data_IF_799909360964
#
_entry.id   IF_799909360964
#
_cell.length_a   1.000
_cell.length_b   1.000
_cell.length_c   1.000
_cell.angle_alpha   90.00
_cell.angle_beta   90.00
_cell.angle_gamma   90.00
#
_symmetry.space_group_name_H-M   'P 1'
#
loop_
_entity.id
_entity.type
_entity.pdbx_description
1 polymer ?
#
# COMPACT_ATOMS: atom_id res chain seq x y z
N UNK A 1 18.42 -11.45 -5.16
CA UNK A 1 19.33 -10.82 -5.25
C UNK A 1 19.93 -10.87 -6.90
N UNK A 2 19.33 -11.71 -7.93
CA UNK A 2 19.96 -12.14 -9.12
C UNK A 2 19.27 -10.76 -9.64
N UNK A 3 17.57 -10.65 -9.53
CA UNK A 3 16.96 -9.72 -10.18
C UNK A 3 17.86 -8.43 -10.12
N UNK A 4 18.62 -7.98 -9.02
CA UNK A 4 18.53 -6.74 -8.74
C UNK A 4 20.23 -6.52 -9.71
N UNK A 5 20.52 -7.30 -10.16
CA UNK A 5 21.75 -7.45 -10.91
C UNK A 5 21.39 -6.94 -12.47
N UNK A 6 20.26 -6.96 -12.95
CA UNK A 6 20.12 -6.41 -13.86
C UNK A 6 20.17 -5.15 -14.32
N UNK A 7 19.94 -4.08 -12.73
CA UNK A 7 19.57 -2.48 -12.75
C UNK A 7 20.75 -1.89 -13.56
N UNK A 8 21.84 -2.61 -13.78
CA UNK A 8 22.77 -1.16 -14.41
C UNK A 8 22.38 -1.57 -16.17
N UNK A 9 21.96 -2.55 -16.51
CA UNK A 9 21.23 -2.32 -18.34
C UNK A 9 20.33 -1.43 -18.17
N UNK A 10 19.22 -1.82 -17.44
CA UNK A 10 18.34 -0.71 -17.47
C UNK A 10 18.64 0.61 -17.55
N UNK A 11 19.63 0.97 -16.52
CA UNK A 11 19.85 2.62 -15.98
C UNK A 11 21.04 3.34 -16.87
N UNK A 12 21.45 2.00 -17.56
CA UNK A 12 22.15 2.48 -19.21
C UNK A 12 21.06 3.11 -20.41
N UNK A 13 20.27 2.41 -20.27
CA UNK A 13 18.91 2.53 -21.10
C UNK A 13 18.26 3.27 -20.98
N UNK A 14 17.98 4.11 -19.79
CA UNK A 14 17.68 5.51 -19.48
C UNK A 14 17.09 6.79 -20.27
N UNK A 15 18.39 6.47 -21.62
CA UNK A 15 18.05 7.89 -22.44
C UNK A 15 17.12 7.44 -23.19
N UNK A 16 16.90 5.84 -23.63
CA UNK A 16 16.27 5.26 -24.95
C UNK A 16 14.37 5.53 -24.38
N UNK A 17 14.25 5.82 -23.41
CA UNK A 17 12.95 6.11 -23.31
C UNK A 17 12.17 6.93 -23.90
N UNK A 18 13.01 7.98 -24.14
CA UNK A 18 12.56 9.32 -25.64
C UNK A 18 12.03 8.52 -26.91
N UNK A 19 12.55 7.42 -27.12
CA UNK A 19 12.42 6.97 -28.69
C UNK A 19 10.87 6.76 -28.47
N UNK A 20 10.13 6.23 -28.21
CA UNK A 20 8.68 6.00 -28.37
C UNK A 20 8.29 5.95 -26.83
N UNK A 21 6.75 6.18 -27.12
CA UNK A 21 6.35 5.65 -25.90
C UNK A 21 5.85 4.09 -25.30
N UNK A 22 6.11 3.27 -26.32
CA UNK A 22 6.74 1.98 -25.96
C UNK A 22 7.79 1.55 -24.91
N UNK A 23 9.07 2.56 -25.05
CA UNK A 23 9.82 2.56 -24.59
C UNK A 23 10.32 3.02 -23.48
N UNK A 24 8.97 4.56 -23.23
CA UNK A 24 9.04 4.68 -21.80
C UNK A 24 8.53 4.02 -20.84
N UNK A 25 7.35 3.15 -21.63
CA UNK A 25 6.62 2.16 -20.71
C UNK A 25 7.11 1.19 -20.42
N UNK A 26 7.87 0.52 -20.75
CA UNK A 26 8.82 -1.06 -21.02
C UNK A 26 9.81 -0.39 -20.05
N UNK A 27 10.44 0.82 -20.07
CA UNK A 27 11.68 1.20 -18.77
C UNK A 27 10.82 1.63 -18.04
N UNK A 28 9.77 1.90 -17.50
CA UNK A 28 8.90 2.02 -16.30
C UNK A 28 8.81 1.11 -15.64
N UNK A 29 7.88 0.00 -16.68
CA UNK A 29 7.45 -1.42 -16.15
C UNK A 29 8.91 -2.23 -15.77
N UNK A 30 9.70 -2.79 -16.43
CA UNK A 30 11.50 -3.26 -16.04
C UNK A 30 11.63 -2.42 -14.16
N UNK A 31 12.51 -1.03 -14.45
CA UNK A 31 12.41 -0.20 -13.46
C UNK A 31 11.91 -0.48 -11.81
N UNK A 32 10.19 -0.56 -12.15
CA UNK A 32 9.53 -0.82 -10.78
C UNK A 32 9.46 -2.37 -10.47
N UNK A 33 9.69 -3.25 -11.42
CA UNK A 33 9.74 -5.05 -11.33
C UNK A 33 11.28 -5.02 -10.80
N UNK A 34 12.10 -4.83 -11.16
CA UNK A 34 13.37 -5.01 -10.55
C UNK A 34 14.05 -4.10 -9.28
N UNK A 35 13.33 -3.32 -8.87
CA UNK A 35 13.98 -2.36 -7.88
C UNK A 35 12.44 -2.58 -6.87
N UNK A 36 11.73 -3.59 -6.54
CA UNK A 36 10.53 -3.68 -6.00
C UNK A 36 11.24 -4.43 -4.62
N UNK A 37 11.27 -4.36 -3.55
CA UNK A 37 10.39 -3.21 -2.79
C UNK A 37 11.11 -1.27 -2.88
N UNK A 38 12.39 -1.22 -3.05
CA UNK A 38 12.96 -0.40 -3.33
C UNK A 38 14.01 -0.57 -1.93
N UNK A 39 14.41 -1.59 -1.55
CA UNK A 39 15.29 -1.42 -0.53
C UNK A 39 15.78 -3.40 0.23
N UNK A 40 16.37 -3.36 0.76
CA UNK A 40 16.29 -4.85 1.51
C UNK A 40 17.83 -5.62 1.01
N UNK A 41 18.18 -4.79 -0.03
CA UNK A 41 18.77 -5.68 -0.71
C UNK A 41 20.47 -4.63 -0.83
N UNK A 42 21.47 -4.84 -0.63
CA UNK A 42 23.11 -4.48 -0.78
C UNK A 42 22.57 -3.36 -1.86
N UNK A 43 22.62 -2.25 -1.67
CA UNK A 43 23.32 -0.91 -2.91
C UNK A 43 21.69 -0.90 -3.37
N UNK A 44 20.75 -1.16 -2.76
CA UNK A 44 19.53 -0.37 -2.87
C UNK A 44 19.00 0.97 -2.91
N UNK A 45 20.06 1.85 -1.60
CA UNK A 45 19.49 2.94 -1.63
C UNK A 45 20.53 3.83 -3.07
N UNK A 46 21.38 3.56 -3.42
CA UNK A 46 22.22 4.18 -4.01
C UNK A 46 21.37 3.44 -5.83
N UNK A 47 20.76 2.86 -5.64
CA UNK A 47 20.08 1.96 -6.68
C UNK A 47 19.00 3.31 -6.98
N UNK A 48 18.08 3.56 -5.61
CA UNK A 48 16.77 4.72 -5.75
C UNK A 48 17.11 5.98 -5.89
N UNK A 49 18.71 6.37 -5.70
CA UNK A 49 19.11 7.38 -5.78
C UNK A 49 19.19 8.10 -7.23
N UNK A 50 19.85 6.43 -8.17
CA UNK A 50 19.50 7.43 -9.85
C UNK A 50 18.67 6.25 -10.25
N UNK A 51 17.67 6.45 -10.16
CA UNK A 51 16.12 5.99 -10.16
C UNK A 51 15.34 6.94 -10.12
N UNK A 52 15.62 7.86 -8.78
CA UNK A 52 14.90 9.18 -8.52
C UNK A 52 15.43 10.54 -9.93
N UNK A 53 16.02 10.10 -10.13
CA UNK A 53 16.73 11.42 -11.57
C UNK A 53 15.46 11.15 -12.79
N UNK A 54 14.96 9.78 -12.64
CA UNK A 54 13.76 9.75 -13.28
C UNK A 54 12.20 10.79 -13.19
N UNK A 55 12.54 11.24 -11.99
CA UNK A 55 11.18 11.79 -11.59
C UNK A 55 11.60 13.26 -11.78
N UNK A 56 12.96 13.50 -11.90
CA UNK A 56 13.35 15.49 -11.82
C UNK A 56 13.40 15.12 -13.45
N UNK A 57 13.31 14.48 -14.19
CA UNK A 57 13.52 14.26 -16.32
C UNK A 57 11.97 14.15 -16.48
N UNK A 58 11.06 13.87 -15.62
CA UNK A 58 9.38 13.70 -15.70
C UNK A 58 9.49 12.42 -16.69
N UNK A 59 8.28 12.56 -17.02
CA UNK A 59 7.64 11.98 -18.47
C UNK A 59 8.03 12.63 -19.94
N UNK A 60 8.61 11.89 -20.65
CA UNK A 60 8.88 12.47 -22.45
C UNK A 60 7.56 12.17 -23.08
N UNK A 61 6.74 11.10 -22.70
CA UNK A 61 5.01 11.44 -23.48
C UNK A 61 3.92 11.48 -22.72
N UNK A 62 3.12 12.22 -23.15
CA UNK A 62 2.27 12.75 -22.00
C UNK A 62 1.26 11.35 -22.38
N UNK A 63 0.33 10.72 -21.75
CA UNK A 63 -1.10 9.99 -21.82
C UNK A 63 -1.62 9.03 -20.55
N UNK A 64 -2.48 9.15 -20.48
CA UNK A 64 -2.97 7.84 -19.39
C UNK A 64 -1.99 6.80 -19.18
N UNK A 65 -1.61 5.65 -20.07
CA UNK A 65 -0.95 4.61 -20.31
C UNK A 65 0.56 4.68 -19.57
N UNK A 66 1.18 6.12 -19.79
CA UNK A 66 2.66 6.06 -19.10
C UNK A 66 2.21 7.23 -17.44
N UNK A 67 1.30 7.63 -17.50
CA UNK A 67 0.68 8.07 -16.00
C UNK A 67 0.54 6.58 -15.15
N UNK A 68 -0.34 5.75 -15.55
CA UNK A 68 -0.45 4.43 -14.78
C UNK A 68 0.77 4.05 -14.62
N UNK A 69 1.99 3.87 -15.55
CA UNK A 69 2.80 3.06 -15.23
C UNK A 69 4.06 3.60 -14.16
N UNK A 70 3.97 4.87 -14.54
CA UNK A 70 4.64 5.65 -13.62
C UNK A 70 3.89 5.46 -12.20
N UNK A 71 2.65 5.79 -12.00
CA UNK A 71 2.25 5.17 -10.43
C UNK A 71 2.48 3.89 -10.35
N UNK A 72 2.48 2.91 -10.83
CA UNK A 72 2.78 1.27 -10.80
C UNK A 72 4.20 1.75 -10.35
N UNK A 73 5.52 2.09 -10.99
CA UNK A 73 6.66 2.31 -10.32
C UNK A 73 7.01 2.81 -9.25
N UNK A 74 6.33 4.01 -8.83
CA UNK A 74 6.35 4.85 -7.60
C UNK A 74 5.88 3.57 -6.49
N UNK A 75 4.72 2.96 -6.60
CA UNK A 75 3.93 2.09 -5.70
C UNK A 75 4.97 0.39 -5.54
N UNK A 76 5.78 0.20 -6.47
CA UNK A 76 6.63 -0.96 -6.41
C UNK A 76 7.90 -0.43 -5.43
N UNK A 77 8.37 0.76 -5.46
CA UNK A 77 9.44 1.18 -5.11
C UNK A 77 9.75 2.35 -3.68
N UNK A 78 8.17 2.37 -3.30
CA UNK A 78 7.73 3.37 -2.23
C UNK A 78 8.54 3.05 -0.99
N UNK A 79 8.70 1.66 -0.82
CA UNK A 79 9.28 1.29 0.71
C UNK A 79 11.36 2.22 0.76
N UNK A 80 11.84 2.21 -0.72
CA UNK A 80 12.96 2.87 -0.99
C UNK A 80 12.70 4.22 -0.87
N UNK A 81 11.65 4.92 -0.56
CA UNK A 81 11.81 6.63 -0.85
C UNK A 81 11.60 7.08 0.66
N UNK A 82 12.34 8.21 0.85
CA UNK A 82 11.89 8.98 1.98
C UNK A 82 11.05 9.66 2.11
N UNK A 83 10.58 10.18 3.34
CA UNK A 83 9.46 11.14 3.51
C UNK A 83 9.02 12.11 2.87
N UNK A 84 9.82 12.90 2.00
CA UNK A 84 10.19 14.13 1.20
C UNK A 84 9.44 13.60 -0.34
N UNK A 85 10.68 12.41 -0.80
CA UNK A 85 10.20 12.01 -1.85
C UNK A 85 8.75 10.95 -2.33
N UNK A 86 8.11 10.42 -1.12
CA UNK A 86 7.18 10.00 -0.75
C UNK A 86 5.68 11.01 -1.27
N UNK A 87 6.37 12.29 -0.63
CA UNK A 87 5.00 13.35 -0.29
C UNK A 87 5.75 14.09 -1.92
N UNK A 88 6.96 13.97 -2.59
CA UNK A 88 6.74 15.08 -4.01
C UNK A 88 5.82 13.69 -4.97
N UNK A 89 6.25 12.57 -5.01
CA UNK A 89 5.72 11.37 -5.78
C UNK A 89 3.76 11.76 -5.98
N UNK A 90 3.26 12.04 -4.50
CA UNK A 90 1.90 12.40 -4.44
C UNK A 90 1.55 13.74 -5.17
N UNK A 91 2.39 14.25 -4.68
CA UNK A 91 2.01 15.83 -4.94
C UNK A 91 1.72 16.24 -6.25
N UNK A 92 1.76 16.09 -7.35
CA UNK A 92 1.34 16.37 -8.88
C UNK A 92 0.07 15.61 -9.15
N UNK A 93 -1.00 14.91 -8.44
CA UNK A 93 -2.05 13.93 -7.95
C UNK A 93 -2.99 14.47 -6.95
N UNK A 94 -2.41 15.23 -6.02
CA UNK A 94 -3.02 15.51 -4.77
C UNK A 94 -4.42 16.25 -5.09
N UNK A 95 -4.64 17.25 -6.21
CA UNK A 95 -5.55 18.10 -6.41
C UNK A 95 -6.60 16.84 -6.94
N UNK A 96 -6.11 15.91 -8.00
CA UNK A 96 -6.90 15.08 -8.24
C UNK A 96 -7.73 14.19 -7.53
N UNK A 97 -6.76 14.12 -6.37
CA UNK A 97 -7.92 12.99 -5.13
C UNK A 97 -8.51 13.67 -4.53
N UNK A 98 -8.54 14.96 -4.34
CA UNK A 98 -9.14 15.96 -3.48
C UNK A 98 -10.50 16.26 -4.21
N UNK A 99 -10.48 16.51 -5.40
CA UNK A 99 -11.74 16.78 -5.98
C UNK A 99 -12.30 16.63 -7.05
N UNK A 100 -11.80 15.09 -7.32
CA UNK A 100 -12.80 13.76 -8.15
C UNK A 100 -12.93 12.66 -7.11
N UNK A 101 -14.32 12.10 -7.90
CA UNK A 101 -14.32 10.95 -7.06
C UNK A 101 -14.22 9.62 -7.95
N UNK A 102 -14.08 10.03 -9.05
CA UNK A 102 -13.66 8.65 -10.03
C UNK A 102 -12.26 8.93 -10.40
N UNK A 103 -11.21 8.11 -9.17
CA UNK A 103 -9.92 8.17 -9.41
C UNK A 103 -9.35 6.54 -10.13
N UNK A 104 -7.99 7.14 -11.06
CA UNK A 104 -7.21 6.17 -11.21
C UNK A 104 -7.07 4.93 -10.29
N UNK A 105 -7.48 3.07 -10.63
CA UNK A 105 -7.06 2.55 -9.43
C UNK A 105 -5.33 2.24 -9.11
N UNK A 106 -4.41 2.71 -10.18
CA UNK A 106 -3.13 3.12 -9.62
C UNK A 106 -2.93 4.05 -8.89
N UNK A 107 -3.41 4.93 -8.92
CA UNK A 107 -3.34 5.90 -8.37
C UNK A 107 -3.62 5.91 -6.58
N UNK A 108 -4.71 5.58 -6.44
CA UNK A 108 -5.09 5.00 -5.16
C UNK A 108 -4.22 3.83 -4.32
N UNK A 109 -3.84 2.89 -5.11
CA UNK A 109 -3.18 2.36 -4.93
C UNK A 109 -1.58 2.68 -4.43
N UNK A 110 -0.82 3.42 -5.39
CA UNK A 110 0.25 4.73 -4.59
C UNK A 110 -0.25 5.34 -3.62
N UNK A 111 -1.39 5.82 -3.42
CA UNK A 111 -1.21 6.69 -2.19
C UNK A 111 -1.34 5.83 -0.68
N UNK A 112 -1.89 4.69 -1.11
CA UNK A 112 -1.89 3.42 0.26
C UNK A 112 -0.66 3.10 0.35
N UNK A 113 0.32 3.02 -0.63
CA UNK A 113 1.33 2.45 -0.70
C UNK A 113 2.25 3.15 -0.01
N UNK A 114 2.48 4.69 0.63
CA UNK A 114 2.87 5.73 0.82
C UNK A 114 2.85 5.78 2.41
N UNK A 115 3.60 4.45 3.01
CA UNK A 115 3.21 4.88 4.48
C UNK A 115 4.18 5.98 5.36
N UNK A 116 5.49 6.65 4.86
CA UNK A 116 6.25 7.78 5.54
C UNK A 116 5.28 8.98 5.26
N UNK A 117 4.29 9.33 4.34
CA UNK A 117 3.28 10.56 4.31
C UNK A 117 3.22 11.13 5.65
N UNK A 118 3.34 12.42 5.73
CA UNK A 118 2.99 13.24 7.18
C UNK A 118 1.69 13.10 7.54
N UNK A 119 1.31 12.85 8.88
CA UNK A 119 0.24 12.39 9.16
C UNK A 119 -0.94 13.13 8.93
N UNK A 120 -1.43 14.68 8.89
CA UNK A 120 -2.24 15.10 8.21
C UNK A 120 -2.39 15.02 6.66
N UNK A 121 -1.67 14.87 5.73
CA UNK A 121 -2.07 14.04 4.40
C UNK A 121 -2.30 12.90 4.72
N UNK A 122 -1.80 12.15 5.46
CA UNK A 122 -2.69 11.11 5.59
C UNK A 122 -3.71 10.87 6.16
N UNK A 123 -4.21 11.33 7.15
CA UNK A 123 -5.68 11.46 7.41
C UNK A 123 -6.54 12.13 6.57
N UNK A 124 -5.89 13.35 6.19
CA UNK A 124 -6.84 13.99 4.57
C UNK A 124 -7.40 12.61 3.44
N UNK A 125 -6.46 11.64 3.15
CA UNK A 125 -6.29 11.04 2.25
C UNK A 125 -7.31 10.28 2.97
N UNK A 126 -6.72 9.13 3.96
CA UNK A 126 -8.42 8.55 4.97
C UNK A 126 -9.66 9.25 4.53
N UNK A 127 -9.87 10.30 5.26
CA UNK A 127 -10.90 10.85 5.03
C UNK A 127 -11.70 10.88 3.31
N UNK A 128 -10.56 11.58 2.86
CA UNK A 128 -11.10 11.37 1.09
C UNK A 128 -11.70 9.92 0.92
N UNK A 129 -10.86 8.96 1.02
CA UNK A 129 -11.64 7.34 0.63
C UNK A 129 -12.04 7.19 1.37
N UNK A 130 -12.47 7.34 2.37
CA UNK A 130 -14.38 6.93 3.21
C UNK A 130 -15.23 7.54 2.23
N UNK A 131 -15.03 8.95 2.22
CA UNK A 131 -16.31 9.60 1.39
C UNK A 131 -16.60 9.38 -0.22
N UNK A 132 -15.54 8.42 -0.77
CA UNK A 132 -15.57 8.13 -1.94
C UNK A 132 -15.98 7.00 -2.14
N UNK A 133 -15.53 6.04 -1.13
CA UNK A 133 -15.85 4.35 -1.01
C UNK A 133 -17.08 4.24 0.00
N UNK A 134 -17.68 4.97 0.59
CA UNK A 134 -18.85 4.39 1.53
C UNK A 134 -20.29 4.33 0.66
N UNK A 135 -20.30 5.51 -0.34
CA UNK A 135 -21.59 5.07 -1.56
C UNK A 135 -21.27 3.96 -2.37
N UNK A 136 -20.26 3.99 -2.93
CA UNK A 136 -19.78 2.73 -3.93
C UNK A 136 -20.44 1.83 -3.06
N UNK A 137 -19.95 1.54 -2.00
CA UNK A 137 -19.78 0.43 -1.02
C UNK A 137 -21.24 -0.19 -1.01
N UNK A 138 -21.97 0.47 -0.34
CA UNK A 138 -23.43 0.86 -0.03
C UNK A 138 -24.24 0.04 -1.44
N UNK A 139 -23.77 0.75 -2.40
CA UNK A 139 -24.64 0.08 -3.55
C UNK A 139 -23.97 -1.26 -4.23
N UNK A 140 -23.14 -1.62 -3.79
CA UNK A 140 -22.62 -3.30 -3.56
C UNK A 140 -21.81 -3.60 -4.59
N UNK A 141 -21.26 -2.02 -4.77
CA UNK A 141 -20.12 -1.57 -6.35
C UNK A 141 -18.79 -1.92 -6.08
N UNK A 142 -17.93 -2.30 -6.80
CA UNK A 142 -16.36 -2.37 -6.74
C UNK A 142 -15.78 -1.24 -6.27
N UNK A 143 -14.90 -1.57 -5.19
CA UNK A 143 -14.21 -0.14 -4.46
C UNK A 143 -12.82 -0.93 -3.85
N UNK A 144 -12.51 -1.99 -4.38
CA UNK A 144 -11.51 -2.66 -4.00
C UNK A 144 -10.28 -1.97 -3.91
N UNK A 145 -10.04 -1.51 -4.71
CA UNK A 145 -8.38 -0.57 -4.59
C UNK A 145 -8.68 0.84 -3.61
N UNK A 146 -9.96 1.30 -3.32
CA UNK A 146 -9.85 2.52 -2.24
C UNK A 146 -9.73 1.75 -0.92
N UNK A 147 -10.48 0.55 -0.87
CA UNK A 147 -10.70 -0.44 0.32
C UNK A 147 -9.44 -1.20 0.78
N UNK A 148 -8.54 -1.34 -0.10
CA UNK A 148 -6.82 -1.30 0.00
C UNK A 148 -6.28 -0.66 0.13
N UNK A 149 -6.12 0.72 -0.32
CA UNK A 149 -5.10 1.65 -0.03
C UNK A 149 -6.03 2.16 1.38
N UNK A 150 -6.99 2.40 1.87
CA UNK A 150 -7.74 2.43 3.40
C UNK A 150 -6.95 1.24 4.22
N UNK A 151 -6.57 0.09 4.08
CA UNK A 151 -6.55 -0.85 5.13
C UNK A 151 -4.58 -0.53 4.79
N UNK A 152 -4.20 -0.28 3.59
CA UNK A 152 -2.87 0.20 4.05
C UNK A 152 -2.21 1.47 5.23
N UNK A 153 -3.24 2.79 4.63
CA UNK A 153 -3.12 3.57 5.64
C UNK A 153 -3.68 3.83 6.55
N UNK A 154 -4.78 2.79 7.58
CA UNK A 154 -5.21 2.91 8.43
C UNK A 154 -3.97 1.27 9.17
N UNK A 155 -2.76 0.93 8.71
CA UNK A 155 -2.57 -0.31 9.18
C UNK A 155 -1.37 -0.11 10.33
N UNK A 156 -1.72 -0.53 11.16
CA UNK A 156 -1.08 -0.69 13.01
C UNK A 156 0.18 -0.96 12.94
N UNK A 157 0.82 -2.06 12.03
CA UNK A 157 2.22 -2.41 11.64
C UNK A 157 2.67 -1.95 10.04
N UNK A 158 2.96 -1.09 9.92
CA UNK A 158 3.16 -0.44 8.92
C UNK A 158 4.70 -1.38 8.20
N UNK A 159 4.90 -1.68 6.98
CA UNK A 159 4.85 -2.80 5.96
C UNK A 159 7.31 -2.37 6.15
N UNK A 160 7.44 -1.20 5.99
CA UNK A 160 8.79 -0.51 6.05
C UNK A 160 8.85 0.97 6.31
N UNK A 161 8.11 1.66 7.22
CA UNK A 161 7.57 2.80 7.87
C UNK A 161 7.66 2.33 9.64
N UNK A 162 8.49 2.90 10.15
CA UNK A 162 7.81 2.71 11.71
C UNK A 162 6.80 3.43 12.30
N UNK A 163 6.60 2.98 14.06
CA UNK A 163 4.96 3.38 14.69
C UNK A 163 4.99 4.36 14.42
N UNK A 164 5.54 5.79 14.62
CA UNK A 164 5.52 7.12 14.34
C UNK A 164 4.67 7.62 12.97
N UNK A 165 4.30 6.99 12.21
CA UNK A 165 3.54 7.09 11.10
C UNK A 165 2.49 6.17 10.98
N UNK A 166 2.04 5.86 12.00
CA UNK A 166 0.66 5.32 12.89
C UNK A 166 -0.31 6.07 12.82
N UNK A 167 -1.38 6.41 12.21
CA UNK A 167 -2.72 7.56 12.22
C UNK A 167 -3.48 7.22 13.58
N UNK A 168 -3.99 8.55 13.99
CA UNK A 168 -5.05 8.48 15.26
C UNK A 168 -5.59 7.00 15.47
N UNK A 169 -6.22 6.25 16.08
CA UNK A 169 -7.04 5.74 16.23
C UNK A 169 -8.61 6.27 15.94
N UNK A 170 -9.01 7.28 15.83
CA UNK A 170 -10.32 7.65 16.06
C UNK A 170 -10.55 7.88 14.40
N UNK A 171 -9.49 7.55 13.55
CA UNK A 171 -9.65 7.43 11.81
C UNK A 171 -9.75 6.04 11.86
N UNK A 172 -9.99 4.98 12.40
CA UNK A 172 -10.44 3.64 12.61
C UNK A 172 -11.75 3.38 12.81
N UNK A 173 -12.09 4.35 13.61
CA UNK A 173 -13.66 4.34 14.44
C UNK A 173 -14.41 4.99 13.24
N UNK A 174 -14.00 6.24 12.73
CA UNK A 174 -14.69 6.94 11.22
C UNK A 174 -14.88 6.29 10.25
N UNK A 175 -13.68 5.58 9.77
CA UNK A 175 -13.86 3.94 8.83
C UNK A 175 -14.46 2.83 9.43
N UNK A 176 -14.78 3.11 10.27
CA UNK A 176 -15.40 1.29 10.61
C UNK A 176 -17.06 2.06 10.76
N UNK A 177 -17.30 3.55 11.30
CA UNK A 177 -18.57 4.09 10.96
C UNK A 177 -19.23 3.88 9.82
N UNK A 178 -18.45 3.85 8.72
CA UNK A 178 -18.92 4.21 7.66
C UNK A 178 -19.17 3.02 6.75
N UNK A 179 -18.55 1.91 7.49
CA UNK A 179 -18.39 0.68 6.62
C UNK A 179 -19.19 -0.60 7.47
N UNK A 180 -19.62 -0.37 8.96
CA UNK A 180 -19.90 -1.32 10.18
C UNK A 180 -21.83 -1.94 9.30
N UNK A 181 -22.13 -1.14 9.22
CA UNK A 181 -24.13 -1.82 8.62
C UNK A 181 -23.66 -2.36 7.05
N UNK A 182 -22.55 -2.58 6.42
CA UNK A 182 -22.62 -3.49 5.35
C UNK A 182 -22.11 -5.05 5.32
N UNK A 183 -22.41 -5.92 4.76
CA UNK A 183 -22.28 -7.04 4.67
C UNK A 183 -20.74 -7.42 4.49
N UNK A 184 -19.77 -7.84 5.16
CA UNK A 184 -18.57 -7.47 5.16
C UNK A 184 -17.96 -9.40 4.73
N UNK A 185 -19.49 -10.24 4.18
CA UNK A 185 -18.90 -11.58 3.96
C UNK A 185 -19.38 -11.45 2.20
N UNK A 186 -19.90 -10.43 1.77
CA UNK A 186 -19.71 -9.85 0.14
C UNK A 186 -18.86 -10.25 -0.73
N UNK A 187 -19.02 -10.82 -2.24
CA UNK A 187 -17.46 -11.04 -2.78
C UNK A 187 -17.00 -9.52 -2.37
N UNK A 188 -17.84 -8.53 -3.68
CA UNK A 188 -17.50 -7.04 -3.85
C UNK A 188 -16.82 -6.48 -2.48
N UNK A 189 -16.87 -7.11 -1.38
CA UNK A 189 -16.67 -6.13 -0.37
C UNK A 189 -15.72 -6.52 0.41
N UNK A 190 -14.69 -7.90 -0.25
CA UNK A 190 -14.33 -8.66 0.38
C UNK A 190 -12.57 -7.83 1.24
N UNK A 191 -12.28 -6.87 0.76
CA UNK A 191 -11.26 -6.26 1.55
C UNK A 191 -11.74 -5.78 2.37
N UNK A 192 -13.09 -5.25 3.02
CA UNK A 192 -13.13 -4.72 4.00
C UNK A 192 -12.57 -5.73 5.02
N UNK A 193 -12.39 -7.43 5.39
CA UNK A 193 -11.75 -8.16 5.96
C UNK A 193 -10.03 -8.00 6.01
N UNK A 194 -9.18 -7.49 5.11
CA UNK A 194 -8.14 -7.29 4.86
C UNK A 194 -7.76 -6.18 6.03
N UNK A 195 -8.84 -4.72 5.61
CA UNK A 195 -8.91 -3.50 6.06
C UNK A 195 -8.79 -3.63 7.41
N UNK A 196 -9.62 -4.13 7.72
CA UNK A 196 -10.16 -4.19 9.44
C UNK A 196 -9.42 -5.37 10.42
N UNK A 197 -8.27 -5.91 9.53
CA UNK A 197 -7.43 -6.83 10.29
C UNK A 197 -6.38 -5.61 10.14
N UNK A 198 -6.03 -5.20 9.29
CA UNK A 198 -4.65 -4.55 9.75
C UNK A 198 -4.99 -3.11 10.66
N UNK A 199 -5.98 -2.59 10.70
CA UNK A 199 -6.41 -1.19 11.39
C UNK A 199 -6.84 -1.66 12.82
N UNK A 200 -7.21 -2.65 12.85
CA UNK A 200 -7.30 -3.31 14.54
C UNK A 200 -6.75 -3.91 15.24
N UNK A 201 -5.84 -4.05 14.53
CA UNK A 201 -4.39 -5.30 15.06
C UNK A 201 -3.70 -4.19 16.43
N UNK A 202 -3.44 -5.32 17.39
CA UNK A 202 -2.73 -5.16 18.83
C UNK A 202 -1.43 -4.86 18.46
N UNK A 203 -1.07 -3.44 18.88
CA UNK A 203 0.88 -3.52 18.81
C UNK A 203 1.05 -3.35 20.04
N UNK A 204 0.43 -3.59 20.79
CA UNK A 204 1.04 -3.32 22.35
C UNK A 204 1.46 -1.41 22.97
N UNK A 205 0.86 -0.77 22.10
CA UNK A 205 1.09 0.58 22.23
C UNK A 205 -0.33 1.08 22.48
N UNK A 206 -0.31 2.00 23.55
CA UNK A 206 -1.54 2.55 24.12
C UNK A 206 -1.99 3.65 23.20
N UNK A 207 -1.45 4.27 22.79
CA UNK A 207 -1.89 5.58 21.89
C UNK A 207 -2.00 5.20 20.48
N UNK A 208 -1.60 4.16 20.07
CA UNK A 208 -1.56 3.67 18.68
C UNK A 208 -2.85 2.67 18.31
N UNK A 209 -3.04 1.90 19.71
CA UNK A 209 -4.31 0.98 19.67
C UNK A 209 -5.75 1.89 19.30
N UNK A 210 -6.51 0.57 18.60
CA UNK A 210 -7.86 1.48 18.77
C UNK A 210 -8.72 0.92 20.29
N UNK A 211 -9.19 1.73 20.24
CA UNK A 211 -10.17 1.49 21.87
C UNK A 211 -10.25 -0.36 22.07
N UNK A 212 -10.57 -0.64 23.13
CA UNK A 212 -10.57 -2.61 23.08
C UNK A 212 -12.11 -2.74 22.48
N UNK A 213 -13.14 -1.77 22.61
CA UNK A 213 -14.56 -2.21 22.75
C UNK A 213 -14.87 -2.03 21.25
N UNK A 214 -14.13 -0.93 20.58
CA UNK A 214 -14.25 -0.75 18.85
C UNK A 214 -13.03 -2.35 18.30
N UNK A 215 -12.15 -2.44 19.03
CA UNK A 215 -11.52 -3.74 18.40
C UNK A 215 -12.10 -5.01 18.10
N UNK A 216 -13.20 -5.21 19.49
CA UNK A 216 -14.10 -6.26 19.80
C UNK A 216 -15.13 -6.46 19.17
N UNK A 217 -15.63 -5.09 19.08
CA UNK A 217 -16.35 -5.41 17.87
C UNK A 217 -15.93 -5.32 16.48
N UNK A 218 -15.24 -5.27 16.00
CA UNK A 218 -14.28 -5.52 14.55
C UNK A 218 -14.10 -6.68 14.76
N UNK A 219 -13.31 -7.39 15.06
CA UNK A 219 -12.97 -9.04 15.61
C UNK A 219 -14.44 -9.53 15.66
N UNK A 220 -15.71 -9.27 16.31
CA UNK A 220 -16.55 -9.71 16.26
C UNK A 220 -17.53 -10.00 14.85
N UNK A 221 -17.54 -9.00 14.06
CA UNK A 221 -18.07 -8.51 12.85
C UNK A 221 -17.27 -9.56 12.08
N UNK A 222 -15.68 -9.43 11.69
CA UNK A 222 -14.83 -9.95 11.35
C UNK A 222 -15.52 -11.79 11.35
N UNK A 223 -15.56 -12.11 12.46
CA UNK A 223 -16.25 -14.00 12.81
C UNK A 223 -17.25 -13.78 12.20
N UNK A 224 -18.33 -13.08 11.84
CA UNK A 224 -19.64 -13.24 11.53
C UNK A 224 -19.53 -13.37 10.25
N UNK A 225 -18.54 -12.48 9.74
CA UNK A 225 -18.61 -12.04 8.23
C UNK A 225 -17.50 -13.85 7.46
N UNK A 226 -17.01 -14.60 8.59
CA UNK A 226 -16.11 -15.73 7.89
C UNK A 226 -15.12 -15.77 8.37
N UNK A 227 -14.63 -15.22 8.36
CA UNK A 227 -13.36 -14.87 9.27
C UNK A 227 -12.71 -15.88 10.51
N UNK A 228 -11.47 -16.60 10.08
CA UNK A 228 -11.08 -17.71 11.29
C UNK A 228 -11.31 -16.76 12.51
N UNK A 229 -11.19 -17.30 13.51
CA UNK A 229 -10.78 -16.91 15.42
C UNK A 229 -9.20 -16.89 15.26
N UNK A 230 -8.65 -17.22 14.76
CA UNK A 230 -6.96 -17.74 14.84
C UNK A 230 -6.57 -16.37 14.18
N UNK A 231 -7.00 -15.63 13.27
CA UNK A 231 -7.28 -14.32 12.49
C UNK A 231 -7.27 -13.17 13.84
N UNK A 232 -8.56 -12.74 13.69
CA UNK A 232 -8.34 -11.73 14.90
C UNK A 232 -8.73 -12.15 15.92
N UNK A 233 -8.06 -13.36 16.75
CA UNK A 233 -6.92 -13.07 17.63
C UNK A 233 -6.16 -12.04 17.95
N UNK A 234 -4.90 -11.52 17.11
CA UNK A 234 -4.55 -10.48 17.11
C UNK A 234 -4.97 -8.79 17.09
N UNK A 235 -6.36 -8.62 17.11
CA UNK A 235 -6.97 -7.39 16.98
C UNK A 235 -7.68 -7.70 18.91
N UNK A 236 -7.53 -8.97 19.57
CA UNK A 236 -8.25 -8.86 21.27
C UNK A 236 -6.98 -8.81 22.00
N UNK A 237 -5.58 -9.52 21.48
CA UNK A 237 -4.73 -9.42 22.60
C UNK A 237 -3.28 -9.10 21.04
N UNK A 238 -2.28 -8.45 21.72
CA UNK A 238 -0.77 -8.76 21.22
C UNK A 238 -0.52 -10.25 21.04
N UNK A 239 0.06 -10.08 19.59
CA UNK A 239 0.34 -11.30 18.96
C UNK A 239 1.71 -10.75 18.06
N UNK A 240 3.07 -10.77 18.40
CA UNK A 240 3.87 -10.90 17.24
C UNK A 240 3.95 -11.03 16.30
N UNK A 241 4.45 -10.16 14.95
CA UNK A 241 4.38 -10.65 13.97
C UNK A 241 4.76 -11.89 13.28
N UNK A 242 4.60 -12.48 12.46
CA UNK A 242 5.21 -13.79 12.31
C UNK A 242 6.28 -13.62 10.89
N UNK A 243 7.01 -14.10 11.18
CA UNK A 243 8.16 -14.30 9.66
C UNK A 243 7.66 -14.39 8.78
N UNK A 244 6.64 -15.10 7.76
CA UNK A 244 5.79 -15.08 6.84
C UNK A 244 4.78 -14.00 6.72
N UNK A 245 4.58 -13.09 7.73
CA UNK A 245 3.19 -12.38 7.18
C UNK A 245 4.14 -10.98 6.32
N UNK A 246 5.41 -10.46 6.69
CA UNK A 246 6.19 -9.86 6.34
C UNK A 246 6.56 -10.16 4.66
N UNK A 247 6.78 -11.27 4.39
CA UNK A 247 7.13 -11.52 2.93
C UNK A 247 5.96 -11.61 2.01
N UNK A 248 4.63 -11.88 2.29
CA UNK A 248 3.55 -11.84 1.16
C UNK A 248 3.27 -10.52 0.99
N UNK A 249 3.77 -9.24 1.83
CA UNK A 249 2.99 -8.22 1.73
C UNK A 249 3.86 -7.26 0.55
N UNK A 250 5.02 -7.85 0.16
CA UNK A 250 5.78 -7.44 -1.32
C UNK A 250 5.60 -8.06 -2.29
N UNK A 251 4.89 -9.08 -2.71
CA UNK A 251 4.46 -9.53 -3.91
C UNK A 251 5.31 -10.73 -4.09
N UNK A 252 6.24 -11.27 -3.08
CA UNK A 252 7.20 -12.25 -2.91
C UNK A 252 6.76 -13.30 -2.07
N UNK A 253 5.80 -13.71 -2.27
CA UNK A 253 4.94 -14.73 -1.70
C UNK A 253 4.93 -16.10 -2.18
N UNK A 254 5.99 -16.92 -1.24
CA UNK A 254 6.39 -18.50 -2.42
C UNK A 254 4.24 -18.68 -2.93
N UNK A 255 4.00 -19.38 -3.87
CA UNK A 255 2.76 -20.15 -4.40
C UNK A 255 2.90 -21.04 -2.89
N UNK A 256 1.27 -21.36 -2.73
CA UNK A 256 1.16 -22.66 -1.88
C UNK A 256 1.66 -23.87 -2.25
N UNK A 257 2.48 -24.74 -1.14
CA UNK A 257 3.18 -25.40 -1.31
C UNK A 257 4.64 -25.56 -1.46
N UNK A 258 5.21 -24.77 -1.65
CA UNK A 258 6.37 -24.26 -1.99
C UNK A 258 7.18 -23.68 -0.42
N UNK A 259 8.15 -24.87 0.04
CA UNK A 259 8.91 -24.13 1.03
C UNK A 259 10.52 -24.37 1.02
N UNK A 260 10.95 -22.75 1.75
CA UNK A 260 12.59 -22.62 1.46
C UNK A 260 13.30 -23.42 2.33
N UNK A 261 13.80 -24.81 2.06
CA UNK A 261 15.08 -25.26 2.70
C UNK A 261 16.09 -24.44 3.07
N UNK A 262 16.11 -24.27 4.04
CA UNK A 262 17.40 -23.78 4.61
C UNK A 262 18.63 -24.57 5.05
N UNK A 263 18.87 -24.89 3.84
CA UNK A 263 20.67 -25.78 3.87
C UNK A 263 21.45 -24.70 4.58
N UNK A 264 21.72 -25.20 6.01
CA UNK A 264 23.18 -24.16 6.30
C UNK A 264 23.86 -25.12 6.30
N UNK A 265 24.84 -25.10 5.65
CA UNK A 265 26.34 -25.90 6.09
C UNK A 265 26.78 -25.55 7.62
#
# INVERSE_FOLDING_TARGET
>A
MLVRSLWPAIQRSMPCRRQSVEHEETWFILAGYLLRPGFGVALDAARIEELWRVRDAGRYFPGKRIKLQEHILWRRVAGGLARDRQEQVLAGDLDVIRHNNNLPAELILLAGALERLGPELKAELIRRFIAIAEPIARESKHCTPILAALGMLLNRTPVYAGPETVVSPDLVEDCYDAFKDLDWSARELAELQTLFLRAARVVDNRTLDAPKALRHRIANKLERAGVAPAKTAALKQFTPLGRTEGTSLFGDSLPPGLLLRTDAP
#
